data_IF_851853827861
#
_entry.id   IF_851853827861
#
_cell.length_a   1.000
_cell.length_b   1.000
_cell.length_c   1.000
_cell.angle_alpha   90.00
_cell.angle_beta   90.00
_cell.angle_gamma   90.00
#
_symmetry.space_group_name_H-M   'P 1'
#
loop_
_entity.id
_entity.type
_entity.pdbx_description
1 polymer ?
#
# COMPACT_ATOMS: atom_id res chain seq x y z
N UNK A 1 -35.06 -10.28 6.48
CA UNK A 1 -34.30 -11.53 5.61
C UNK A 1 -33.49 -11.86 6.02
N UNK A 2 -33.16 -12.96 6.37
CA UNK A 2 -31.47 -13.42 6.76
C UNK A 2 -30.66 -14.48 6.23
N UNK A 3 -29.29 -14.25 6.17
CA UNK A 3 -28.77 -14.96 5.27
C UNK A 3 -28.03 -15.77 5.88
N UNK A 4 -27.56 -17.03 5.50
CA UNK A 4 -26.50 -18.16 6.08
C UNK A 4 -25.00 -17.22 5.35
N UNK A 5 -24.16 -17.39 6.14
CA UNK A 5 -22.44 -16.94 5.86
C UNK A 5 -21.64 -18.04 5.99
N UNK A 6 -20.88 -18.30 5.26
CA UNK A 6 -19.34 -19.03 4.93
C UNK A 6 -18.74 -17.91 5.24
N UNK A 7 -17.84 -17.56 6.43
CA UNK A 7 -16.94 -16.85 6.56
C UNK A 7 -15.54 -17.57 6.85
N UNK A 8 -14.86 -16.95 6.05
CA UNK A 8 -13.29 -17.48 6.33
C UNK A 8 -12.68 -16.61 6.59
N UNK A 9 -12.06 -16.09 8.36
CA UNK A 9 -11.45 -15.10 8.77
C UNK A 9 -10.35 -15.36 8.84
N UNK A 10 -9.02 -14.54 8.78
CA UNK A 10 -7.68 -14.29 9.23
C UNK A 10 -7.34 -14.31 10.86
N UNK A 11 -6.81 -14.94 10.93
CA UNK A 11 -6.03 -14.81 12.55
C UNK A 11 -4.30 -14.64 12.46
N UNK A 12 -3.72 -14.17 13.10
CA UNK A 12 -2.55 -14.06 13.35
C UNK A 12 -2.52 -12.94 14.66
N UNK A 13 -1.28 -13.40 15.55
CA UNK A 13 -0.99 -12.95 16.47
C UNK A 13 0.75 -12.05 16.65
N UNK A 14 1.31 -11.52 16.37
CA UNK A 14 2.78 -11.31 15.84
C UNK A 14 3.68 -11.42 17.25
N UNK A 15 3.20 -11.48 18.42
CA UNK A 15 3.50 -12.36 19.63
C UNK A 15 3.99 -13.72 19.69
N UNK A 16 2.84 -14.38 18.93
CA UNK A 16 2.50 -15.64 19.35
C UNK A 16 2.44 -16.97 18.22
N UNK A 17 2.39 -15.78 16.78
CA UNK A 17 2.28 -16.91 16.09
C UNK A 17 3.38 -17.14 14.67
N UNK A 18 3.33 -17.89 14.27
CA UNK A 18 4.86 -17.84 13.32
C UNK A 18 4.55 -17.46 11.62
N UNK A 19 3.21 -17.81 11.58
CA UNK A 19 2.50 -17.39 10.19
C UNK A 19 1.27 -16.98 10.36
N UNK A 20 0.54 -16.11 9.96
CA UNK A 20 -1.04 -16.25 9.77
C UNK A 20 -1.94 -17.45 8.67
N UNK A 21 -2.93 -17.51 9.46
CA UNK A 21 -3.78 -18.67 9.20
C UNK A 21 -5.31 -18.17 9.65
N UNK A 22 -6.34 -19.22 8.81
CA UNK A 22 -7.66 -18.97 8.45
C UNK A 22 -8.44 -19.74 9.32
N UNK A 23 -9.65 -19.28 9.68
CA UNK A 23 -10.85 -20.42 10.63
C UNK A 23 -12.06 -20.07 9.71
N UNK A 24 -13.24 -21.22 9.50
CA UNK A 24 -14.30 -21.08 8.89
C UNK A 24 -14.86 -20.78 9.74
N UNK A 25 -15.83 -20.10 10.09
CA UNK A 25 -17.07 -19.99 9.93
C UNK A 25 -18.41 -19.94 9.47
N UNK A 26 -19.38 -20.43 10.22
CA UNK A 26 -21.16 -20.33 9.68
C UNK A 26 -21.65 -19.63 10.61
N UNK A 27 -22.01 -18.26 9.67
CA UNK A 27 -22.76 -17.19 10.98
C UNK A 27 -24.16 -16.92 10.22
N UNK A 28 -25.36 -16.70 10.92
CA UNK A 28 -26.37 -16.25 10.50
C UNK A 28 -26.01 -14.81 11.01
N UNK A 29 -26.76 -14.61 9.77
CA UNK A 29 -27.00 -12.86 10.03
C UNK A 29 -28.04 -12.16 9.39
N UNK A 30 -28.75 -11.05 9.95
CA UNK A 30 -30.14 -10.30 9.79
C UNK A 30 -29.33 -9.32 8.71
N UNK A 31 -30.62 -9.22 7.80
CA UNK A 31 -29.85 -8.07 6.63
C UNK A 31 -29.97 -6.45 6.77
N UNK A 32 -29.91 -6.19 7.92
CA UNK A 32 -29.63 -5.05 8.51
C UNK A 32 -28.05 -4.81 9.41
N UNK A 33 -28.52 -6.74 9.79
CA UNK A 33 -26.62 -6.26 10.06
C UNK A 33 -25.78 -5.90 9.73
N UNK A 34 -24.86 -5.33 10.48
CA UNK A 34 -23.27 -4.92 10.09
C UNK A 34 -22.36 -5.89 10.13
N UNK A 35 -21.27 -5.15 8.82
CA UNK A 35 -20.02 -5.91 8.97
C UNK A 35 -19.27 -6.09 10.35
N UNK A 36 -19.36 -5.10 11.22
CA UNK A 36 -19.22 -4.88 12.89
C UNK A 36 -19.51 -6.27 13.32
N UNK A 37 -21.03 -6.68 12.96
CA UNK A 37 -22.03 -7.42 13.90
C UNK A 37 -21.31 -8.97 13.33
N UNK A 38 -20.92 -9.44 12.41
CA UNK A 38 -20.37 -10.44 12.00
C UNK A 38 -18.61 -10.69 12.73
N UNK A 39 -17.81 -9.37 12.75
CA UNK A 39 -17.26 -9.94 13.36
C UNK A 39 -17.38 -9.75 15.03
N UNK A 40 -18.00 -9.40 15.57
CA UNK A 40 -18.52 -9.43 17.01
C UNK A 40 -19.16 -11.10 16.90
N UNK A 41 -19.65 -11.61 16.48
CA UNK A 41 -20.16 -12.83 16.20
C UNK A 41 -19.35 -14.26 16.02
N UNK A 42 -17.74 -13.87 15.09
CA UNK A 42 -16.87 -14.58 15.29
C UNK A 42 -15.81 -14.51 16.24
N UNK A 43 -15.47 -13.33 16.73
CA UNK A 43 -15.04 -13.01 18.49
C UNK A 43 -16.05 -14.10 19.32
N UNK A 44 -17.06 -13.96 19.66
CA UNK A 44 -17.92 -14.68 20.12
C UNK A 44 -17.66 -16.27 19.85
N UNK A 45 -17.79 -16.93 18.80
CA UNK A 45 -16.95 -18.02 18.22
C UNK A 45 -16.14 -18.36 18.73
N UNK A 46 -14.62 -17.37 18.58
CA UNK A 46 -13.58 -17.15 18.55
C UNK A 46 -13.02 -16.47 18.95
N UNK A 47 -12.41 -16.38 20.51
CA UNK A 47 -11.76 -15.39 21.59
C UNK A 47 -10.88 -14.58 21.18
N UNK A 48 -10.04 -15.65 20.46
CA UNK A 48 -8.54 -14.99 19.52
C UNK A 48 -9.15 -14.61 18.65
N UNK A 49 -10.03 -14.31 18.18
CA UNK A 49 -9.98 -13.81 16.83
C UNK A 49 -9.99 -12.01 17.78
N UNK A 50 -9.35 -11.14 16.74
CA UNK A 50 -8.90 -9.71 17.70
C UNK A 50 -9.25 -8.65 16.43
N UNK A 51 -10.22 -7.47 16.56
CA UNK A 51 -10.50 -6.65 15.90
C UNK A 51 -10.56 -5.08 16.49
N UNK A 52 -9.88 -4.14 15.56
CA UNK A 52 -9.80 -2.36 16.15
C UNK A 52 -11.02 -2.44 16.66
N UNK A 53 -11.21 -1.34 17.66
CA UNK A 53 -12.53 -0.86 18.08
C UNK A 53 -12.81 0.39 17.60
N UNK A 54 -11.91 1.22 16.78
CA UNK A 54 -11.60 2.38 16.33
C UNK A 54 -11.37 2.68 14.53
N UNK A 55 -11.85 3.26 14.12
CA UNK A 55 -11.21 3.11 12.84
C UNK A 55 -11.32 1.97 12.07
N UNK A 56 -12.48 1.37 12.50
CA UNK A 56 -12.65 -0.13 11.94
C UNK A 56 -13.38 -0.69 10.42
N UNK A 57 -11.61 -0.71 9.44
CA UNK A 57 -12.40 -0.82 8.02
C UNK A 57 -11.14 -2.72 8.24
N UNK A 58 -12.02 -2.94 7.05
CA UNK A 58 -11.39 -4.75 6.83
C UNK A 58 -11.10 -4.92 5.13
N UNK A 59 -10.38 -5.76 4.87
CA UNK A 59 -11.04 -6.40 3.42
C UNK A 59 -11.46 -7.58 3.74
N UNK A 60 -13.00 -7.50 2.50
CA UNK A 60 -13.79 -8.80 2.18
C UNK A 60 -13.84 -9.40 1.16
N UNK A 61 -13.42 -10.13 0.51
CA UNK A 61 -13.10 -10.42 -0.93
C UNK A 61 -12.42 -9.61 -1.44
N UNK A 62 -11.31 -9.27 -0.94
CA UNK A 62 -10.16 -8.24 -1.50
C UNK A 62 -10.47 -6.74 -1.12
N UNK A 63 -11.67 -6.04 -1.01
CA UNK A 63 -12.68 -4.64 -0.89
C UNK A 63 -11.90 -4.36 0.28
N UNK A 64 -11.85 -3.28 0.37
CA UNK A 64 -11.82 -2.29 1.84
C UNK A 64 -13.14 -1.98 2.21
N UNK A 65 -13.66 -2.42 3.18
CA UNK A 65 -14.96 -1.96 3.44
C UNK A 65 -15.37 -1.82 4.68
N UNK A 66 -16.05 -0.61 5.10
CA UNK A 66 -16.37 -0.16 6.33
C UNK A 66 -16.85 -0.91 7.36
N UNK A 67 -17.21 -1.00 8.39
CA UNK A 67 -17.78 -1.64 9.79
C UNK A 67 -18.90 -1.41 9.48
N UNK A 68 -19.86 -0.37 9.20
CA UNK A 68 -21.09 -0.25 9.12
C UNK A 68 -21.49 -0.97 8.26
N UNK A 69 -20.98 -1.32 7.11
CA UNK A 69 -21.39 -1.24 5.93
C UNK A 69 -22.79 -2.47 6.20
N UNK A 70 -23.87 -2.75 5.36
CA UNK A 70 -24.96 -3.84 5.69
C UNK A 70 -24.13 -4.87 5.05
N UNK A 71 -25.06 -5.73 5.55
CA UNK A 71 -24.69 -7.38 5.32
C UNK A 71 -25.58 -7.58 3.88
N UNK A 72 -26.79 -7.18 3.94
CA UNK A 72 -27.26 -7.03 2.50
C UNK A 72 -26.65 -6.88 1.43
N UNK A 73 -26.14 -5.56 1.42
CA UNK A 73 -24.94 -5.17 0.29
C UNK A 73 -24.04 -6.16 0.06
N UNK A 74 -23.08 -6.64 1.07
CA UNK A 74 -22.50 -7.56 1.13
C UNK A 74 -22.74 -8.49 0.33
N UNK A 75 -23.60 -9.30 0.93
CA UNK A 75 -24.66 -10.26 0.20
C UNK A 75 -24.39 -10.22 -1.21
N UNK A 76 -25.45 -8.95 -1.81
CA UNK A 76 -25.62 -8.62 -2.73
C UNK A 76 -24.54 -8.24 -4.12
N UNK A 77 -23.36 -8.35 -3.01
CA UNK A 77 -21.49 -7.96 -4.40
C UNK A 77 -21.08 -9.07 -4.33
N UNK A 78 -20.59 -10.00 -3.12
CA UNK A 78 -19.98 -11.17 -2.55
C UNK A 78 -20.82 -12.14 -2.86
N UNK A 79 -21.47 -12.54 -2.85
CA UNK A 79 -23.04 -13.83 -1.98
C UNK A 79 -22.13 -13.97 -0.87
N UNK A 80 -22.99 -15.46 -0.30
CA UNK A 80 -22.82 -15.73 0.87
C UNK A 80 -21.67 -15.92 1.29
N UNK A 81 -20.46 -16.11 0.90
CA UNK A 81 -19.22 -16.73 0.82
C UNK A 81 -18.26 -15.61 1.43
N UNK A 82 -17.75 -15.42 2.32
CA UNK A 82 -16.81 -14.50 2.71
C UNK A 82 -15.23 -14.40 3.04
N UNK A 83 -14.35 -13.84 2.80
CA UNK A 83 -13.07 -13.96 3.09
C UNK A 83 -13.16 -12.83 4.08
N UNK A 84 -12.71 -12.94 4.93
CA UNK A 84 -12.05 -11.59 5.77
C UNK A 84 -10.94 -11.49 5.93
N UNK A 85 -10.34 -10.20 6.11
CA UNK A 85 -8.52 -10.21 6.14
C UNK A 85 -8.41 -8.53 6.72
N UNK A 86 -7.25 -8.72 7.48
CA UNK A 86 -6.70 -7.33 7.72
C UNK A 86 -6.98 -6.06 6.65
N UNK A 87 -7.24 -5.06 6.76
CA UNK A 87 -7.28 -4.11 5.86
C UNK A 87 -5.34 -3.88 5.09
N UNK A 88 -4.33 -4.38 5.70
CA UNK A 88 -3.54 -4.20 5.12
C UNK A 88 -2.89 -5.37 5.82
N UNK A 89 -2.88 -7.00 5.54
CA UNK A 89 -2.44 -7.71 6.30
C UNK A 89 -0.56 -7.57 6.69
N UNK A 90 0.28 -7.36 5.72
CA UNK A 90 1.32 -6.57 6.22
C UNK A 90 1.83 -6.37 7.75
N UNK A 91 0.90 -5.24 7.56
CA UNK A 91 1.11 -4.24 8.99
C UNK A 91 -0.06 -5.34 9.86
N UNK A 92 -0.47 -5.82 9.95
CA UNK A 92 -1.49 -6.93 11.05
C UNK A 92 -0.18 -7.36 12.30
N UNK A 93 -0.69 -6.79 13.29
CA UNK A 93 0.13 -7.40 14.91
C UNK A 93 -1.07 -8.13 15.59
N UNK A 94 -2.15 -8.05 15.29
CA UNK A 94 -3.40 -9.15 16.17
C UNK A 94 -4.67 -8.96 15.44
N UNK A 95 -4.73 -10.43 14.91
CA UNK A 95 -6.16 -10.36 13.79
C UNK A 95 -5.89 -9.35 12.57
N UNK A 96 -7.41 -8.58 12.87
CA UNK A 96 -7.50 -7.72 12.09
C UNK A 96 -7.03 -6.24 12.26
N UNK A 97 -6.15 -5.86 13.38
CA UNK A 97 -5.62 -4.65 14.09
C UNK A 97 -3.94 -4.83 13.13
N UNK A 98 -3.90 -3.75 13.00
CA UNK A 98 -2.84 -3.28 12.17
C UNK A 98 -1.62 -2.37 12.96
N UNK A 99 -0.56 -1.79 12.45
CA UNK A 99 0.33 -0.33 12.54
C UNK A 99 -0.61 0.28 11.64
N UNK A 100 -0.97 1.34 11.98
CA UNK A 100 -1.49 1.99 11.09
C UNK A 100 -0.91 3.59 11.14
N UNK A 101 0.20 3.61 11.73
CA UNK A 101 0.89 4.71 11.98
C UNK A 101 1.31 5.37 10.33
N UNK A 102 1.55 4.65 9.57
CA UNK A 102 1.71 5.09 8.05
C UNK A 102 0.65 6.24 7.70
N UNK A 103 -0.64 5.99 8.17
CA UNK A 103 -1.55 6.73 7.79
C UNK A 103 -1.04 8.54 8.19
N UNK A 104 -0.73 8.29 9.36
CA UNK A 104 -0.42 9.74 9.88
C UNK A 104 1.15 10.57 9.19
N UNK A 105 1.90 9.28 9.33
CA UNK A 105 3.08 9.53 8.37
C UNK A 105 3.07 10.40 7.47
N UNK A 106 1.88 10.44 6.34
CA UNK A 106 1.74 10.75 5.04
C UNK A 106 1.35 12.07 4.71
N UNK A 107 0.33 12.17 6.67
CA UNK A 107 -0.29 13.47 6.39
C UNK A 107 1.11 14.47 6.94
N UNK A 108 2.45 14.17 7.34
CA UNK A 108 3.16 15.14 7.92
C UNK A 108 3.89 15.54 6.77
N UNK A 109 4.13 15.11 5.64
CA UNK A 109 4.09 15.96 4.81
C UNK A 109 3.38 17.15 4.28
N UNK A 110 2.25 17.61 4.30
CA UNK A 110 1.22 18.60 4.02
C UNK A 110 0.86 19.13 5.45
N UNK A 111 1.52 18.76 6.53
CA UNK A 111 1.19 19.23 8.16
C UNK A 111 1.66 20.30 8.16
N UNK A 112 2.61 21.21 7.75
CA UNK A 112 3.53 22.43 7.81
C UNK A 112 2.28 23.63 6.94
N UNK A 113 1.58 23.49 5.74
CA UNK A 113 0.66 24.09 5.10
C UNK A 113 -0.87 23.55 5.80
N UNK A 114 -1.47 22.48 6.70
CA UNK A 114 -2.54 22.30 6.29
C UNK A 114 -2.92 23.05 7.78
N UNK A 115 -4.62 23.39 7.74
CA UNK A 115 -5.62 23.72 8.54
C UNK A 115 -6.13 22.46 9.25
N UNK A 116 -6.48 22.65 10.48
CA UNK A 116 -7.28 21.66 11.27
C UNK A 116 -8.57 21.40 10.45
N UNK A 117 -9.45 21.91 9.49
CA UNK A 117 -10.57 21.61 8.79
C UNK A 117 -9.45 20.21 8.10
N UNK A 118 -8.36 20.45 6.87
CA UNK A 118 -7.54 19.73 6.20
C UNK A 118 -7.22 18.71 7.15
N UNK A 119 -6.51 18.46 8.20
CA UNK A 119 -6.97 16.93 9.21
C UNK A 119 -8.02 16.67 9.32
N UNK A 120 -9.18 17.11 9.81
CA UNK A 120 -10.07 16.84 9.94
C UNK A 120 -10.97 15.84 8.63
N UNK A 121 -10.81 16.56 7.31
CA UNK A 121 -11.27 15.74 6.22
C UNK A 121 -10.18 14.06 6.13
N UNK A 122 -8.51 14.76 6.11
CA UNK A 122 -8.07 13.77 6.19
C UNK A 122 -7.92 12.41 6.65
N UNK A 123 -8.65 12.35 8.37
CA UNK A 123 -8.99 11.34 8.99
C UNK A 123 -9.69 10.58 7.92
N UNK A 124 -11.10 11.56 7.51
CA UNK A 124 -12.51 11.01 6.48
C UNK A 124 -11.56 9.73 5.65
N UNK A 125 -10.73 10.04 4.82
CA UNK A 125 -9.44 8.92 3.78
C UNK A 125 -8.80 8.07 4.26
N UNK A 126 -9.34 7.91 5.69
CA UNK A 126 -8.59 6.21 6.55
C UNK A 126 -8.78 5.19 5.60
N UNK A 127 -9.91 4.88 4.92
CA UNK A 127 -10.50 3.49 4.25
C UNK A 127 -9.57 3.93 2.48
N UNK A 128 -10.02 4.97 2.35
CA UNK A 128 -8.99 5.34 0.77
C UNK A 128 -7.57 5.03 0.92
N UNK A 129 -6.68 5.52 1.89
CA UNK A 129 -5.50 5.51 2.32
C UNK A 129 -4.64 3.31 1.80
N UNK A 130 -5.76 2.99 2.41
CA UNK A 130 -5.57 1.28 2.68
C UNK A 130 -6.05 0.67 1.48
N UNK A 131 -6.51 1.50 0.35
CA UNK A 131 -7.40 1.04 -0.73
C UNK A 131 -6.62 0.89 -1.56
N UNK A 132 -5.80 1.73 -1.89
CA UNK A 132 -4.70 1.82 -2.77
C UNK A 132 -3.80 0.44 -3.44
N UNK A 133 -3.78 0.57 -4.67
CA UNK A 133 -3.35 -0.34 -5.48
C UNK A 133 -2.16 -0.56 -5.49
N UNK A 134 -1.31 0.99 -5.89
CA UNK A 134 -0.35 1.33 -5.15
C UNK A 134 0.92 0.84 -4.54
N UNK A 135 0.09 0.53 -3.33
CA UNK A 135 0.64 0.24 -1.95
C UNK A 135 1.26 -0.98 -2.31
N UNK A 136 -0.04 -2.01 -2.36
CA UNK A 136 0.33 -3.72 -2.80
C UNK A 136 1.70 -3.56 -3.37
N UNK A 137 2.56 -2.77 -4.48
CA UNK A 137 3.63 -2.98 -4.92
C UNK A 137 4.71 -1.79 -4.43
N UNK A 138 4.35 -0.86 -4.12
CA UNK A 138 5.18 0.13 -3.45
C UNK A 138 4.80 0.17 -1.93
N UNK A 139 5.75 -0.18 -1.00
CA UNK A 139 5.21 -0.15 0.56
C UNK A 139 5.47 1.27 0.82
N UNK A 140 6.48 1.92 0.41
CA UNK A 140 6.54 3.18 0.65
C UNK A 140 6.56 4.14 0.05
N UNK A 141 5.58 4.20 -1.18
CA UNK A 141 4.47 5.19 -1.45
C UNK A 141 3.96 5.63 -0.39
N UNK A 142 3.42 6.76 -0.68
CA UNK A 142 2.71 8.17 0.33
C UNK A 142 1.52 8.19 0.57
N UNK A 143 0.86 6.69 -0.40
CA UNK A 143 -0.61 6.75 -0.38
C UNK A 143 -1.53 7.97 -0.99
N UNK A 144 -2.96 7.22 -1.58
CA UNK A 144 -4.03 8.33 -2.32
C UNK A 144 -4.54 9.35 -1.66
N UNK A 145 -4.74 8.83 -0.39
CA UNK A 145 -5.09 9.60 0.77
C UNK A 145 -4.39 10.76 0.78
N UNK A 146 -3.33 11.46 0.79
CA UNK A 146 -2.47 12.64 0.49
C UNK A 146 -2.60 12.96 -0.25
N UNK A 147 -2.47 12.38 -1.39
CA UNK A 147 -2.69 13.24 -3.03
C UNK A 147 -4.08 13.65 -2.89
N UNK A 148 -5.09 13.09 -2.59
CA UNK A 148 -6.57 13.57 -2.66
C UNK A 148 -6.46 15.33 -1.62
N UNK A 149 -6.00 14.84 -0.41
CA UNK A 149 -5.48 16.27 0.33
C UNK A 149 -5.00 17.35 -0.18
N UNK A 150 -3.91 16.90 -1.39
CA UNK A 150 -3.13 17.76 -1.57
C UNK A 150 -3.96 18.56 -2.66
N UNK A 151 -4.48 18.03 -3.26
CA UNK A 151 -5.72 18.57 -4.44
C UNK A 151 -6.62 19.19 -3.69
N UNK A 152 -7.49 18.74 -3.07
CA UNK A 152 -8.41 19.42 -1.95
C UNK A 152 -7.69 21.13 -1.32
N UNK A 153 -6.85 20.77 -0.96
CA UNK A 153 -6.14 22.15 -0.25
C UNK A 153 -5.68 23.53 -1.61
N UNK A 154 -5.33 22.52 -2.20
CA UNK A 154 -4.68 23.37 -3.74
C UNK A 154 -5.98 24.18 -4.02
N UNK A 155 -6.67 23.46 -4.65
CA UNK A 155 -8.01 23.50 -5.32
C UNK A 155 -9.02 24.78 -4.66
N UNK A 156 -8.76 24.25 -3.23
CA UNK A 156 -9.56 25.38 -2.15
C UNK A 156 -8.90 26.63 -2.36
N UNK A 157 -7.87 26.84 -2.86
CA UNK A 157 -6.57 28.26 -2.73
C UNK A 157 -5.31 28.11 -1.87
N UNK A 158 -4.99 27.42 -1.36
CA UNK A 158 -3.72 27.30 -0.39
C UNK A 158 -3.08 28.59 -1.01
N UNK A 159 -1.86 29.62 -0.13
CA UNK A 159 -0.92 29.83 -0.66
C UNK A 159 0.39 29.27 -0.55
N UNK A 160 -0.27 28.03 -0.39
CA UNK A 160 1.33 27.25 -0.19
C UNK A 160 1.46 26.25 -1.25
N UNK A 161 0.68 26.55 -2.41
CA UNK A 161 0.99 25.38 -3.83
C UNK A 161 2.44 25.08 -3.80
N UNK A 162 2.87 25.55 -4.41
CA UNK A 162 4.84 24.85 -4.87
C UNK A 162 4.91 24.03 -3.99
N UNK A 163 4.92 24.46 -2.42
CA UNK A 163 5.48 23.93 -1.59
C UNK A 163 4.49 22.50 -1.15
N UNK A 164 3.09 22.28 -1.30
CA UNK A 164 2.10 21.46 -1.30
C UNK A 164 3.13 20.66 -2.74
N UNK A 165 3.14 20.66 -3.62
CA UNK A 165 3.79 19.90 -5.17
C UNK A 165 4.78 19.50 -4.89
N UNK A 166 5.59 20.65 -4.48
CA UNK A 166 7.22 19.86 -4.08
C UNK A 166 7.60 18.67 -2.95
N UNK A 167 6.54 19.10 -1.55
CA UNK A 167 6.59 17.81 -0.68
C UNK A 167 5.67 16.61 -1.24
N UNK A 168 4.87 16.01 -2.09
CA UNK A 168 4.23 15.35 -2.51
C UNK A 168 5.41 14.43 -4.02
N UNK A 169 5.72 15.19 -4.53
CA UNK A 169 6.95 14.93 -5.97
C UNK A 169 8.36 14.44 -5.28
N UNK A 170 8.79 15.31 -4.38
CA UNK A 170 10.54 15.16 -4.05
C UNK A 170 10.49 13.64 -3.24
N UNK A 171 9.50 13.07 -2.71
CA UNK A 171 9.52 11.88 -2.10
C UNK A 171 9.77 10.62 -3.23
N UNK A 172 10.81 9.64 -2.79
CA UNK A 172 11.16 8.42 -3.78
C UNK A 172 9.88 7.66 -4.22
N UNK A 173 8.53 8.18 -3.37
CA UNK A 173 7.64 7.20 -4.00
C UNK A 173 6.35 7.80 -3.60
N UNK A 174 5.86 8.98 -4.78
CA UNK A 174 5.17 9.98 -4.63
C UNK A 174 3.97 10.15 -5.23
N UNK A 175 3.75 11.35 -5.40
CA UNK A 175 2.82 11.87 -7.14
C UNK A 175 2.75 10.66 -7.77
N UNK A 176 4.19 10.96 -8.92
CA UNK A 176 4.29 10.35 -10.07
C UNK A 176 4.23 8.88 -10.06
N UNK A 177 4.38 8.24 -8.86
CA UNK A 177 4.45 6.61 -8.84
C UNK A 177 3.03 6.20 -8.37
N UNK A 178 2.09 7.16 -7.85
CA UNK A 178 0.64 6.67 -8.12
C UNK A 178 -0.13 6.30 -9.37
N UNK A 179 -0.31 5.17 -9.63
CA UNK A 179 -1.15 4.56 -10.67
C UNK A 179 -2.49 3.89 -9.99
N UNK A 180 -3.36 5.05 -9.65
CA UNK A 180 -4.57 5.73 -9.28
C UNK A 180 -5.92 4.40 -9.41
N UNK A 181 -5.87 3.58 -8.78
CA UNK A 181 -6.97 2.50 -8.86
C UNK A 181 -7.55 1.74 -6.94
N UNK A 182 -8.62 2.07 -6.99
CA UNK A 182 -8.81 2.09 -5.34
C UNK A 182 -9.54 0.69 -5.30
N UNK A 183 -9.69 -0.24 -3.75
CA UNK A 183 -10.48 -0.74 -3.82
C UNK A 183 -11.14 -0.91 -3.04
N UNK A 184 -12.24 0.07 -3.00
CA UNK A 184 -13.03 0.37 -1.74
C UNK A 184 -14.45 -0.33 -2.18
N UNK A 185 -14.96 -0.71 -1.36
CA UNK A 185 -16.55 -1.18 -1.41
C UNK A 185 -17.45 -0.02 -2.05
N UNK A 186 -17.39 0.90 -1.13
CA UNK A 186 -18.08 2.03 -1.83
C UNK A 186 -17.14 2.45 -2.95
N UNK A 187 -16.60 2.60 -3.85
CA UNK A 187 -16.22 3.12 -4.53
C UNK A 187 -16.49 4.44 -5.06
N UNK A 188 -14.87 5.45 -5.04
CA UNK A 188 -14.73 6.73 -5.09
C UNK A 188 -13.86 7.01 -6.12
N UNK A 189 -14.20 7.76 -6.90
CA UNK A 189 -13.52 7.87 -8.28
C UNK A 189 -12.44 9.49 -7.99
N UNK A 190 -11.26 9.48 -8.16
CA UNK A 190 -10.33 10.59 -7.72
C UNK A 190 -9.21 10.70 -8.46
N UNK A 191 -9.64 10.23 -9.41
CA UNK A 191 -9.01 9.76 -10.99
C UNK A 191 -8.18 11.41 -11.65
N UNK A 192 -9.30 11.68 -11.37
CA UNK A 192 -9.52 13.83 -12.23
C UNK A 192 -8.60 14.39 -11.16
N UNK A 193 -8.56 14.44 -9.86
CA UNK A 193 -7.94 15.11 -8.82
C UNK A 193 -6.68 14.55 -9.20
N UNK A 194 -6.03 13.54 -9.24
CA UNK A 194 -4.64 12.93 -9.46
C UNK A 194 -4.30 13.31 -10.78
N UNK A 195 -4.79 13.41 -11.83
CA UNK A 195 -4.75 13.77 -13.11
C UNK A 195 -4.20 15.53 -13.14
N UNK A 196 -5.10 16.11 -12.53
CA UNK A 196 -4.82 17.28 -12.13
C UNK A 196 -3.57 17.86 -11.39
N UNK A 197 -3.52 16.66 -10.37
CA UNK A 197 -2.08 17.20 -9.67
C UNK A 197 -0.87 16.85 -10.17
N UNK A 198 -0.90 16.13 -11.26
CA UNK A 198 0.33 15.34 -11.92
C UNK A 198 0.29 16.27 -13.21
N UNK A 199 -0.44 16.73 -13.69
CA UNK A 199 -0.59 17.90 -14.66
C UNK A 199 0.06 19.61 -14.02
N UNK A 200 -0.37 19.67 -12.76
CA UNK A 200 0.39 20.99 -11.77
C UNK A 200 1.71 20.82 -11.30
N UNK A 201 2.20 19.64 -11.15
CA UNK A 201 3.19 19.30 -10.88
C UNK A 201 4.43 18.68 -11.96
N UNK A 202 4.40 20.01 -12.74
CA UNK A 202 5.83 19.82 -13.76
C UNK A 202 6.63 18.91 -12.93
N UNK A 203 7.05 17.71 -13.85
CA UNK A 203 7.86 16.62 -13.95
C UNK A 203 9.28 17.95 -13.91
N UNK A 204 9.75 18.17 -12.62
CA UNK A 204 11.39 18.32 -13.17
C UNK A 204 12.18 18.39 -14.02
N UNK A 205 12.39 19.20 -15.20
CA UNK A 205 12.96 19.29 -16.43
C UNK A 205 14.89 18.91 -16.11
N UNK A 206 15.03 17.75 -14.96
CA UNK A 206 15.76 17.20 -15.36
C UNK A 206 16.34 16.91 -16.93
N UNK A 207 17.86 17.11 -17.25
CA UNK A 207 18.55 17.02 -18.38
C UNK A 207 17.58 15.14 -18.86
N UNK A 208 17.29 15.33 -20.01
CA UNK A 208 16.57 14.01 -20.67
C UNK A 208 17.57 12.65 -20.79
N UNK A 209 17.29 11.85 -20.65
CA UNK A 209 18.16 10.63 -20.95
C UNK A 209 19.08 10.66 -21.69
N UNK A 210 19.14 11.48 -22.94
CA UNK A 210 19.62 12.01 -23.91
C UNK A 210 20.58 13.00 -23.32
N UNK A 211 20.64 14.16 -22.78
CA UNK A 211 21.17 15.05 -22.39
C UNK A 211 21.87 14.67 -21.46
N UNK A 212 21.94 13.33 -20.50
CA UNK A 212 22.45 12.66 -19.58
C UNK A 212 23.69 11.61 -19.95
N UNK A 213 23.43 11.22 -21.13
CA UNK A 213 24.02 10.11 -22.22
C UNK A 213 24.92 11.41 -22.75
N UNK A 214 24.48 12.55 -23.29
CA UNK A 214 25.88 13.19 -23.57
C UNK A 214 26.27 14.00 -23.06
N UNK A 215 25.88 14.38 -21.40
CA UNK A 215 26.74 14.94 -20.66
C UNK A 215 28.16 14.18 -20.52
N UNK A 216 27.60 12.68 -20.15
CA UNK A 216 28.73 11.24 -19.60
C UNK A 216 29.33 11.56 -20.87
N UNK A 217 29.05 11.49 -22.27
CA UNK A 217 30.25 10.84 -23.41
C UNK A 217 30.89 12.47 -24.10
N UNK A 218 30.11 13.51 -23.64
CA UNK A 218 30.85 14.91 -23.98
C UNK A 218 31.77 15.14 -22.99
N UNK A 219 31.82 14.71 -22.03
CA UNK A 219 33.52 14.91 -21.64
C UNK A 219 34.72 14.38 -21.61
N UNK A 220 34.80 14.84 -22.90
CA UNK A 220 36.51 15.15 -23.78
C UNK A 220 37.03 15.73 -24.55
N UNK A 221 37.84 16.84 -24.00
CA UNK A 221 38.47 17.54 -24.57
C UNK A 221 39.10 18.20 -23.19
N UNK A 222 39.91 17.91 -22.69
CA UNK A 222 40.99 18.44 -22.30
C UNK A 222 42.27 17.77 -21.02
N UNK A 223 43.63 17.31 -21.53
CA UNK A 223 44.53 16.61 -21.51
C UNK A 223 44.38 15.00 -21.55
N UNK A 224 45.41 15.07 -22.77
CA UNK A 224 46.26 13.65 -22.55
C UNK A 224 47.08 13.25 -21.38
N UNK A 225 46.34 12.50 -20.82
CA UNK A 225 46.74 11.26 -19.32
C UNK A 225 47.63 10.07 -20.21
N UNK A 226 48.86 9.45 -20.28
CA UNK A 226 49.34 8.86 -20.73
C UNK A 226 48.33 7.47 -20.09
N UNK A 227 47.79 6.86 -20.57
CA UNK A 227 46.53 5.56 -20.28
C UNK A 227 48.21 4.51 -19.88
N UNK A 228 48.98 4.09 -18.95
CA UNK A 228 49.67 2.66 -18.94
C UNK A 228 48.53 2.05 -18.26
N UNK A 229 48.45 1.04 -19.33
CA UNK A 229 47.45 -0.07 -19.24
C UNK A 229 48.02 -1.20 -17.98
N UNK A 230 47.29 -1.57 -17.25
CA UNK A 230 47.77 -2.24 -15.83
C UNK A 230 47.64 -3.24 -16.46
N UNK A 231 48.31 -4.51 -16.25
CA UNK A 231 48.86 -6.26 -16.74
C UNK A 231 47.44 -6.49 -15.88
N UNK A 232 46.33 -7.25 -16.32
CA UNK A 232 45.42 -8.08 -15.08
C UNK A 232 46.63 -8.99 -14.91
N UNK A 233 46.61 -9.20 -13.33
CA UNK A 233 47.13 -10.56 -13.01
C UNK A 233 45.92 -11.28 -12.85
N UNK A 234 46.48 -12.68 -13.52
CA UNK A 234 45.21 -13.71 -13.38
C UNK A 234 46.04 -14.10 -12.39
N UNK A 235 45.13 -14.31 -10.97
CA UNK A 235 45.58 -15.38 -10.20
C UNK A 235 44.90 -16.49 -10.20
N UNK A 236 45.23 -17.80 -10.70
CA UNK A 236 44.51 -18.55 -10.56
C UNK A 236 44.44 -19.22 -9.36
N UNK A 237 43.19 -19.32 -8.79
CA UNK A 237 42.82 -20.40 -7.35
C UNK A 237 43.15 -21.58 -7.55
N UNK A 238 44.47 -21.94 -6.89
CA UNK A 238 44.29 -23.68 -6.80
C UNK A 238 43.65 -23.92 -5.47
N UNK A 239 43.42 -25.29 -5.98
CA UNK A 239 42.60 -26.32 -5.18
C UNK A 239 40.87 -25.62 -5.18
N UNK A 240 40.83 -25.90 -5.89
CA UNK A 240 38.84 -25.68 -6.07
C UNK A 240 37.94 -26.82 -5.72
N UNK A 241 39.16 -27.80 -5.58
CA UNK A 241 38.38 -29.10 -5.33
C UNK A 241 38.09 -29.30 -3.81
N UNK A 242 38.50 -28.80 -3.21
CA UNK A 242 38.54 -28.84 -1.84
C UNK A 242 37.55 -27.98 -0.66
N UNK A 243 36.91 -26.98 -1.76
CA UNK A 243 35.67 -26.84 -1.44
C UNK A 243 34.74 -26.75 -1.43
N UNK A 244 33.12 -27.37 -1.01
CA UNK A 244 32.01 -28.00 -0.23
C UNK A 244 31.44 -26.95 -1.17
N UNK A 245 30.96 -26.92 -2.51
CA UNK A 245 29.76 -26.56 -3.13
C UNK A 245 28.83 -27.29 -3.30
N UNK A 246 27.94 -26.55 -2.33
CA UNK A 246 26.38 -26.69 -2.38
C UNK A 246 25.88 -26.94 -3.31
N UNK A 247 25.58 -28.02 -3.92
CA UNK A 247 25.03 -28.27 -5.09
C UNK A 247 23.50 -28.74 -5.09
N UNK A 248 22.61 -27.21 -5.52
CA UNK A 248 21.21 -27.28 -5.24
C UNK A 248 20.73 -28.98 -6.40
N UNK A 249 19.99 -29.51 -5.72
CA UNK A 249 19.35 -30.08 -6.79
C UNK A 249 17.97 -30.17 -7.31
N UNK A 250 18.35 -28.54 -8.08
CA UNK A 250 16.61 -28.62 -8.80
C UNK A 250 16.10 -29.81 -9.85
N UNK A 251 14.93 -30.65 -9.03
CA UNK A 251 14.32 -31.75 -10.05
C UNK A 251 13.58 -30.56 -11.60
N UNK A 252 14.44 -30.90 -12.43
CA UNK A 252 13.78 -30.72 -13.54
C UNK A 252 12.44 -31.79 -13.77
N UNK A 253 11.10 -30.69 -13.65
CA UNK A 253 10.15 -31.42 -14.21
C UNK A 253 10.28 -31.54 -15.83
N UNK A 254 9.84 -32.59 -16.56
CA UNK A 254 9.31 -33.26 -17.67
C UNK A 254 8.61 -34.03 -17.85
N UNK A 255 7.33 -34.51 -17.96
CA UNK A 255 6.63 -35.85 -18.96
C UNK A 255 5.70 -36.35 -17.99
#
# INVERSE_FOLDING_TARGET
MSYKLEIRAFFFNAKTDYLPYYKNFNINADAESTAKELLIQIHEANENFSFPKQRLVMKINGLVVDAKQPVSELVQRFGTSLQIDPVNSYRSNDGLKINDSDFMKSFELLAPYASESDLKYYKTLYALHYASETENFDREYIGDAVLVLAHKMITEGSEHTEAILEAITSVHSGLFDCEYENNLFIAQDHTAAIDELKAMAKPEEGPSLCAQLLARFSKKEEKEAEVVVPKRVVETIENLEEKQVAHYHGLASHD
#
